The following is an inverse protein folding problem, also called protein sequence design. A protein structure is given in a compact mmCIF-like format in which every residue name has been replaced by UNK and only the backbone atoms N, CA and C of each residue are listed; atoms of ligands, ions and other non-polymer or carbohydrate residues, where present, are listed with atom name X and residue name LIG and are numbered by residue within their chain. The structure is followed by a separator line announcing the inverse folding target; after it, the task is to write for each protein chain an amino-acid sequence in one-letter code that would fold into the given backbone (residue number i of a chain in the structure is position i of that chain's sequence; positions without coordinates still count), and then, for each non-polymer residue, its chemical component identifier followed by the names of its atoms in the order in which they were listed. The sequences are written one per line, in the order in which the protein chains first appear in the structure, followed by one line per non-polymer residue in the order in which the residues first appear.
data_IF_037779000265
#
_entry.id   IF_037779000265
#
_cell.length_a   1.000
_cell.length_b   1.000
_cell.length_c   1.000
_cell.angle_alpha   90.00
_cell.angle_beta   90.00
_cell.angle_gamma   90.00
#
_symmetry.space_group_name_H-M   'P 1'
#
loop_
_entity.id
_entity.type
_entity.pdbx_description
1 polymer ?
#
# COMPACT_ATOMS: atom_id res chain seq x y z
N UNK A 1 -22.67 10.74 -6.58
CA UNK A 1 -22.13 10.03 -7.86
C UNK A 1 -20.97 11.59 -8.64
N UNK A 2 -19.80 11.10 -8.96
CA UNK A 2 -19.16 12.24 -9.04
C UNK A 2 -18.92 11.55 -10.92
N UNK A 3 -19.15 12.20 -11.84
CA UNK A 3 -18.33 11.86 -13.20
C UNK A 3 -17.44 12.70 -14.03
N UNK A 4 -16.68 12.00 -14.66
CA UNK A 4 -15.32 12.39 -15.62
C UNK A 4 -15.51 11.67 -17.21
N UNK A 5 -15.12 12.28 -17.63
CA UNK A 5 -15.35 12.52 -19.19
C UNK A 5 -13.94 12.06 -19.77
N UNK A 6 -14.18 11.09 -20.87
CA UNK A 6 -12.76 10.71 -21.68
C UNK A 6 -12.96 10.85 -23.15
N UNK A 7 -11.92 11.21 -23.69
CA UNK A 7 -11.94 11.36 -25.11
C UNK A 7 -11.63 9.67 -25.61
N UNK A 8 -11.00 9.30 -25.35
CA UNK A 8 -10.86 7.67 -25.45
C UNK A 8 -12.36 6.79 -25.09
N UNK A 9 -12.45 6.32 -26.29
CA UNK A 9 -14.12 5.74 -26.19
C UNK A 9 -14.11 4.43 -26.49
N UNK A 10 -14.40 3.73 -25.41
CA UNK A 10 -14.28 2.03 -25.80
C UNK A 10 -15.96 1.49 -26.44
N UNK A 11 -16.54 0.82 -26.77
CA UNK A 11 -18.09 0.54 -26.84
C UNK A 11 -18.53 -0.10 -26.03
N UNK A 12 -17.80 -0.90 -25.05
CA UNK A 12 -18.10 -2.09 -23.51
C UNK A 12 -18.34 -0.86 -22.38
N UNK A 13 -19.51 -1.26 -21.40
CA UNK A 13 -19.96 -0.99 -20.43
C UNK A 13 -18.58 -1.78 -19.39
N UNK A 14 -18.35 -1.19 -18.66
CA UNK A 14 -17.32 -1.59 -17.90
C UNK A 14 -17.65 -1.09 -16.31
N UNK A 15 -17.88 -2.28 -15.52
CA UNK A 15 -17.98 -2.01 -14.00
C UNK A 15 -16.92 -2.11 -12.98
N UNK A 16 -16.51 -1.74 -12.00
CA UNK A 16 -15.49 -1.80 -11.49
C UNK A 16 -15.91 -1.76 -9.93
N UNK A 17 -15.79 -2.41 -9.15
CA UNK A 17 -16.43 -2.76 -7.19
C UNK A 17 -15.68 -2.26 -6.30
N UNK A 18 -13.87 -2.27 -6.61
CA UNK A 18 -13.16 -1.55 -5.91
C UNK A 18 -13.08 -2.91 -4.76
N UNK A 19 -12.47 -2.71 -3.76
CA UNK A 19 -11.89 -2.93 -2.13
C UNK A 19 -13.11 -3.27 -1.52
N UNK A 20 -13.05 -3.81 -0.47
CA UNK A 20 -13.75 -4.16 0.39
C UNK A 20 -13.91 -3.24 1.68
N UNK A 21 -12.25 -2.81 2.05
CA UNK A 21 -12.06 -2.11 2.95
C UNK A 21 -12.52 -0.55 2.63
N UNK A 22 -13.09 -0.39 1.59
CA UNK A 22 -13.73 1.38 1.42
C UNK A 22 -14.72 1.29 0.09
N UNK A 23 -15.83 0.87 0.67
CA UNK A 23 -16.79 0.69 -0.86
C UNK A 23 -17.50 2.04 -1.54
N UNK A 24 -16.85 1.61 -3.03
CA UNK A 24 -16.82 2.54 -3.95
C UNK A 24 -16.38 0.87 -5.12
N UNK A 25 -17.51 2.20 -5.45
CA UNK A 25 -18.05 1.34 -7.19
C UNK A 25 -17.55 2.13 -8.33
N UNK A 26 -17.52 2.00 -9.55
CA UNK A 26 -16.93 2.94 -10.50
C UNK A 26 -17.94 2.49 -11.75
N UNK A 27 -18.56 2.76 -12.62
CA UNK A 27 -19.12 2.55 -14.21
C UNK A 27 -18.53 3.63 -14.88
N UNK A 28 -18.04 2.82 -16.43
CA UNK A 28 -17.82 3.46 -17.51
C UNK A 28 -18.63 3.39 -18.38
N UNK A 29 -19.21 3.98 -19.32
CA UNK A 29 -20.00 4.07 -20.14
C UNK A 29 -19.77 5.13 -21.26
N UNK A 30 -19.85 5.12 -22.76
CA UNK A 30 -19.82 6.40 -23.48
C UNK A 30 -18.85 7.35 -23.27
N UNK A 31 -17.78 6.99 -22.75
CA UNK A 31 -16.68 7.88 -22.48
C UNK A 31 -16.91 8.20 -21.57
N UNK A 32 -17.74 8.02 -20.26
CA UNK A 32 -17.70 8.61 -18.72
C UNK A 32 -17.13 7.22 -17.89
N UNK A 33 -16.66 7.82 -16.62
CA UNK A 33 -16.79 7.33 -15.57
C UNK A 33 -17.49 7.65 -14.61
N UNK A 34 -18.21 7.11 -14.26
CA UNK A 34 -19.38 7.26 -13.17
C UNK A 34 -18.76 7.01 -11.85
N UNK A 35 -18.16 7.63 -10.39
CA UNK A 35 -17.75 7.44 -9.44
C UNK A 35 -18.83 7.53 -8.41
N UNK A 36 -18.87 6.70 -7.38
CA UNK A 36 -20.09 6.21 -6.72
C UNK A 36 -19.09 7.22 -5.32
N UNK A 37 -20.68 7.12 -4.27
CA UNK A 37 -20.44 7.74 -3.24
C UNK A 37 -19.15 6.51 -2.38
N UNK A 38 -18.59 7.09 -1.45
CA UNK A 38 -18.15 6.43 -0.65
C UNK A 38 -18.85 5.63 0.42
N UNK A 39 -19.63 3.98 0.75
CA UNK A 39 -20.05 3.39 1.45
C UNK A 39 -19.86 3.16 2.72
N UNK A 40 -17.97 2.94 3.09
CA UNK A 40 -17.55 3.07 4.16
C UNK A 40 -17.12 1.48 3.93
N UNK A 41 -16.22 0.95 5.42
CA UNK A 41 -15.97 -0.70 5.38
C UNK A 41 -17.01 -1.61 4.77
N UNK A 42 -16.86 -2.43 4.04
CA UNK A 42 -17.87 -3.48 3.44
C UNK A 42 -17.46 -4.12 4.04
N UNK A 43 -17.33 -5.06 5.36
CA UNK A 43 -17.29 -5.43 6.08
C UNK A 43 -18.39 -5.85 7.04
N UNK A 44 -18.62 -4.29 7.40
CA UNK A 44 -20.13 -4.22 7.98
C UNK A 44 -21.41 -4.46 7.02
N UNK A 45 -22.27 -5.44 7.19
CA UNK A 45 -23.41 -5.84 6.54
C UNK A 45 -24.56 -4.98 6.34
N UNK A 46 -24.35 -3.49 6.74
CA UNK A 46 -25.53 -2.79 6.73
C UNK A 46 -24.67 -1.52 5.35
N UNK A 47 -23.45 -1.57 5.49
CA UNK A 47 -22.83 -0.74 4.46
C UNK A 47 -22.66 -1.48 3.25
N UNK A 48 -22.43 -2.89 3.18
CA UNK A 48 -22.38 -3.87 2.18
C UNK A 48 -23.63 -3.96 1.20
N UNK A 49 -24.48 -4.18 2.16
CA UNK A 49 -26.27 -3.84 1.91
C UNK A 49 -26.82 -3.17 1.32
N UNK A 50 -26.05 -1.89 1.79
CA UNK A 50 -26.23 -0.51 0.99
C UNK A 50 -25.83 0.16 -0.24
N UNK A 51 -24.51 -0.49 -0.47
CA UNK A 51 -23.66 -0.32 -1.72
C UNK A 51 -23.93 -1.38 -2.85
N UNK A 52 -24.84 -2.79 -2.22
CA UNK A 52 -25.20 -3.46 -3.51
C UNK A 52 -26.73 -2.73 -4.08
N UNK A 53 -27.37 -2.11 -2.84
CA UNK A 53 -28.88 -1.70 -3.38
C UNK A 53 -28.52 0.11 -4.38
N UNK A 54 -27.15 0.46 -3.96
CA UNK A 54 -27.30 1.66 -4.33
C UNK A 54 -26.85 1.59 -6.10
N UNK A 55 -25.33 0.36 -6.24
CA UNK A 55 -25.13 -0.15 -7.06
C UNK A 55 -26.33 -1.04 -8.09
N UNK A 56 -27.11 -1.43 -7.55
CA UNK A 56 -28.14 -2.39 -8.66
C UNK A 56 -29.00 -1.12 -8.94
N UNK A 57 -29.79 -0.06 -8.23
CA UNK A 57 -30.28 1.08 -8.58
C UNK A 57 -30.06 1.74 -10.03
N UNK A 58 -28.54 2.08 -9.69
CA UNK A 58 -28.04 2.79 -10.81
C UNK A 58 -27.68 2.03 -12.32
N UNK A 59 -27.29 0.64 -12.23
CA UNK A 59 -27.32 0.03 -13.53
C UNK A 59 -28.92 -0.10 -14.02
N UNK A 60 -29.99 -0.63 -13.24
CA UNK A 60 -31.28 -0.19 -13.08
C UNK A 60 -31.56 0.96 -14.11
N UNK A 61 -31.74 2.38 -13.24
CA UNK A 61 -31.93 3.49 -13.55
C UNK A 61 -31.58 4.04 -15.05
N UNK A 62 -29.55 3.63 -15.13
CA UNK A 62 -29.19 4.50 -16.54
C UNK A 62 -29.47 2.89 -17.54
N UNK A 63 -30.35 2.02 -17.46
CA UNK A 63 -30.28 0.61 -18.26
C UNK A 63 -29.06 0.05 -18.54
N UNK A 64 -27.72 -0.13 -17.93
CA UNK A 64 -26.50 -0.11 -18.20
C UNK A 64 -26.69 -1.66 -17.94
N UNK A 65 -26.09 -2.72 -18.81
CA UNK A 65 -25.56 -3.80 -18.67
C UNK A 65 -23.69 -4.34 -18.85
N UNK A 66 -23.70 -4.31 -18.10
CA UNK A 66 -22.11 -4.25 -17.75
C UNK A 66 -21.63 -5.62 -18.83
N UNK A 67 -20.38 -5.18 -19.85
CA UNK A 67 -19.82 -5.71 -20.91
C UNK A 67 -18.66 -6.43 -19.84
N UNK A 68 -18.32 -6.04 -19.06
CA UNK A 68 -16.74 -6.19 -18.67
C UNK A 68 -17.01 -5.64 -17.02
N UNK A 69 -16.81 -7.01 -15.86
CA UNK A 69 -16.75 -6.81 -14.83
C UNK A 69 -15.58 -7.01 -13.93
N UNK A 70 -14.50 -6.03 -13.51
CA UNK A 70 -13.67 -5.55 -12.87
C UNK A 70 -13.71 -5.43 -11.46
N UNK A 71 -13.07 -6.52 -10.71
CA UNK A 71 -12.80 -6.87 -9.29
C UNK A 71 -11.52 -6.77 -8.81
N UNK A 72 -11.05 -6.90 -7.45
CA UNK A 72 -9.86 -7.30 -6.71
C UNK A 72 -9.49 -8.27 -7.15
N UNK A 73 -8.17 -9.10 -7.16
CA UNK A 73 -7.50 -9.84 -6.72
C UNK A 73 -7.23 -10.31 -6.00
N UNK A 74 -7.85 -9.99 -4.63
CA UNK A 74 -8.08 -10.97 -3.60
C UNK A 74 -9.08 -11.79 -3.59
N UNK A 75 -9.23 -13.27 -3.50
CA UNK A 75 -10.15 -14.25 -3.98
C UNK A 75 -11.38 -14.03 -3.18
N UNK A 76 -10.74 -14.03 -1.42
CA UNK A 76 -12.38 -14.04 -0.69
C UNK A 76 -12.85 -12.41 -0.45
N UNK A 77 -12.91 -11.32 -0.95
CA UNK A 77 -13.77 -10.32 -1.13
C UNK A 77 -14.74 -10.21 -1.42
N UNK A 78 -15.69 -9.72 -0.25
CA UNK A 78 -16.79 -9.61 -0.74
C UNK A 78 -17.64 -8.85 -1.93
N UNK A 79 -16.69 -8.07 -2.47
CA UNK A 79 -16.77 -7.41 -3.98
C UNK A 79 -16.11 -8.40 -4.93
N UNK A 80 -15.31 -9.23 -4.34
CA UNK A 80 -14.80 -10.16 -5.35
C UNK A 80 -15.91 -11.56 -6.13
N UNK A 81 -17.05 -11.45 -4.94
CA UNK A 81 -17.69 -13.18 -4.83
C UNK A 81 -18.81 -12.36 -5.93
N UNK A 82 -19.47 -10.82 -5.07
CA UNK A 82 -20.55 -10.25 -5.93
C UNK A 82 -20.21 -9.78 -7.29
N UNK A 83 -19.07 -10.23 -7.85
CA UNK A 83 -18.21 -9.45 -9.33
C UNK A 83 -18.54 -11.01 -10.19
N UNK A 84 -18.28 -11.84 -9.23
CA UNK A 84 -18.41 -13.63 -9.89
C UNK A 84 -19.83 -13.60 -10.26
N UNK A 85 -21.00 -13.25 -9.07
CA UNK A 85 -22.51 -13.42 -9.42
C UNK A 85 -22.70 -12.19 -10.31
N UNK A 86 -22.24 -11.14 -10.32
CA UNK A 86 -22.98 -10.34 -11.38
C UNK A 86 -22.39 -10.78 -12.81
N UNK A 87 -21.40 -10.89 -12.75
CA UNK A 87 -20.76 -11.83 -13.88
C UNK A 87 -21.39 -12.46 -15.40
N UNK A 88 -21.68 -13.74 -14.02
CA UNK A 88 -23.14 -14.78 -14.64
C UNK A 88 -23.82 -14.20 -14.85
N UNK A 89 -24.63 -12.83 -13.94
CA UNK A 89 -26.19 -12.57 -14.22
C UNK A 89 -26.08 -11.52 -15.45
N UNK A 90 -24.94 -10.98 -15.80
CA UNK A 90 -25.05 -10.26 -17.04
C UNK A 90 -24.64 -10.93 -18.46
N UNK A 91 -23.64 -12.13 -18.06
CA UNK A 91 -23.02 -12.92 -19.25
C UNK A 91 -21.81 -11.96 -19.02
N UNK A 92 -20.94 -11.22 -18.75
CA UNK A 92 -19.95 -10.07 -18.66
C UNK A 92 -18.86 -11.15 -18.27
N UNK A 93 -17.76 -10.30 -19.18
CA UNK A 93 -16.40 -10.93 -18.68
C UNK A 93 -16.34 -10.29 -17.08
N UNK A 94 -15.38 -11.21 -16.55
CA UNK A 94 -14.82 -10.99 -15.06
C UNK A 94 -13.88 -10.64 -15.27
N UNK A 95 -12.57 -9.63 -15.12
CA UNK A 95 -11.56 -9.24 -14.66
C UNK A 95 -10.90 -8.80 -13.53
N UNK A 96 -10.16 -9.89 -12.98
CA UNK A 96 -9.44 -9.36 -11.70
C UNK A 96 -8.05 -8.47 -12.11
N UNK A 97 -8.01 -7.40 -11.28
CA UNK A 97 -7.28 -6.30 -11.46
C UNK A 97 -6.26 -6.37 -9.91
N UNK A 98 -4.68 -6.39 -10.02
CA UNK A 98 -4.32 -6.31 -8.37
C UNK A 98 -4.47 -5.04 -8.24
N UNK A 99 -4.79 -5.39 -6.38
CA UNK A 99 -4.48 -3.96 -5.62
C UNK A 99 -3.44 -2.26 -5.89
N UNK A 100 -2.56 -2.99 -5.73
CA UNK A 100 -1.50 -2.10 -5.61
C UNK A 100 -1.45 -0.81 -7.60
N UNK A 101 -1.59 -2.39 -8.46
CA UNK A 101 -2.12 -1.71 -10.00
C UNK A 101 -3.26 -0.76 -10.32
N UNK A 102 -4.35 -1.27 -9.73
CA UNK A 102 -5.56 -0.41 -9.54
C UNK A 102 -5.01 1.01 -8.87
N UNK A 103 -4.52 1.30 -7.54
CA UNK A 103 -3.95 2.26 -6.63
C UNK A 103 -3.45 2.94 -8.22
N UNK A 104 -2.18 2.82 -8.76
CA UNK A 104 -1.29 3.69 -9.34
C UNK A 104 -2.21 4.00 -10.28
N UNK A 105 -3.05 2.88 -10.98
CA UNK A 105 -3.87 3.93 -11.98
C UNK A 105 -5.05 4.87 -11.41
N UNK A 106 -5.59 5.06 -10.20
CA UNK A 106 -6.39 6.14 -10.23
C UNK A 106 -5.61 7.46 -9.71
N UNK A 107 -4.65 7.45 -9.53
CA UNK A 107 -3.98 8.58 -9.52
C UNK A 107 -3.12 8.75 -11.42
N UNK A 108 -2.96 8.37 -12.49
CA UNK A 108 -2.79 8.22 -13.47
C UNK A 108 -3.41 9.54 -13.94
N UNK A 109 -4.17 10.26 -14.12
CA UNK A 109 -5.25 11.28 -14.94
C UNK A 109 -4.44 12.50 -14.94
N UNK A 110 -3.35 12.51 -13.91
CA UNK A 110 -2.77 14.16 -14.03
C UNK A 110 -1.62 14.30 -15.32
N UNK A 111 -1.54 12.44 -16.18
CA UNK A 111 -1.33 12.36 -17.17
C UNK A 111 -2.14 12.14 -18.39
N UNK A 112 -3.24 11.89 -18.04
CA UNK A 112 -4.42 12.43 -19.38
C UNK A 112 -4.75 13.76 -19.76
N UNK A 113 -4.72 14.64 -18.63
CA UNK A 113 -4.38 15.78 -19.26
C UNK A 113 -3.29 15.97 -19.83
N UNK A 114 -2.13 15.11 -20.54
CA UNK A 114 -1.20 15.40 -21.35
C UNK A 114 -1.54 14.88 -22.64
N UNK A 115 -2.76 13.84 -22.82
CA UNK A 115 -3.25 13.47 -23.94
C UNK A 115 -4.29 14.44 -24.89
N UNK A 116 -4.55 15.77 -23.71
CA UNK A 116 -5.24 16.28 -24.58
C UNK A 116 -4.42 17.76 -25.33
N UNK A 117 -2.70 17.51 -24.87
CA UNK A 117 -1.31 18.47 -25.19
C UNK A 117 -0.62 17.63 -26.05
N UNK A 118 -1.09 16.43 -26.89
CA UNK A 118 0.41 15.83 -27.91
C UNK A 118 1.56 15.80 -27.01
N UNK A 119 1.56 15.63 -25.48
CA UNK A 119 3.08 15.31 -24.74
C UNK A 119 2.54 13.44 -24.62
N UNK A 120 3.57 13.22 -25.77
CA UNK A 120 3.63 11.56 -25.61
C UNK A 120 3.81 11.24 -24.35
N UNK A 121 3.10 9.94 -23.62
CA UNK A 121 3.27 9.43 -22.55
C UNK A 121 4.39 8.96 -22.98
N UNK A 122 5.65 9.31 -22.05
CA UNK A 122 7.06 8.36 -22.80
C UNK A 122 6.32 6.99 -22.46
N UNK A 123 6.62 6.27 -23.35
CA UNK A 123 6.66 4.68 -23.63
C UNK A 123 6.92 3.93 -22.14
N UNK A 124 7.58 4.38 -21.04
CA UNK A 124 7.18 3.93 -19.32
C UNK A 124 6.93 5.26 -18.75
N UNK A 125 6.50 4.71 -17.64
CA UNK A 125 6.44 5.44 -16.13
C UNK A 125 7.09 4.52 -14.73
N UNK A 126 6.82 5.02 -13.80
CA UNK A 126 7.09 4.21 -12.86
C UNK A 126 5.93 4.64 -11.89
N UNK A 127 5.47 3.52 -11.03
CA UNK A 127 4.43 3.38 -10.03
C UNK A 127 4.82 2.81 -8.73
N UNK A 128 4.84 3.77 -7.58
CA UNK A 128 4.94 4.00 -5.78
C UNK A 128 3.48 3.57 -5.26
N UNK A 129 3.55 1.84 -4.85
CA UNK A 129 2.13 1.65 -3.95
C UNK A 129 2.64 1.49 -3.10
N UNK A 130 2.00 2.45 -1.86
CA UNK A 130 2.14 2.59 -0.49
C UNK A 130 1.01 2.14 0.47
N UNK A 131 0.86 1.22 0.67
CA UNK A 131 -0.49 0.68 1.73
C UNK A 131 -0.50 -0.51 2.50
N UNK A 132 -1.54 -0.45 3.40
CA UNK A 132 -1.69 -1.13 4.67
C UNK A 132 -1.22 -3.17 4.29
N UNK A 133 -2.26 -3.54 3.53
CA UNK A 133 -2.63 -4.35 2.83
C UNK A 133 -2.96 -4.81 1.74
N UNK A 134 -2.41 -5.29 0.79
CA UNK A 134 -3.38 -5.48 -0.32
C UNK A 134 -2.47 -6.81 -0.97
N UNK A 135 -3.55 -7.74 -1.93
CA UNK A 135 -3.43 -9.11 -2.22
C UNK A 135 -1.73 -9.39 -3.03
N UNK A 136 -1.00 -9.92 -3.00
CA UNK A 136 0.05 -9.84 -4.16
C UNK A 136 -0.18 -11.26 -5.04
N UNK A 137 0.39 -10.87 -6.06
CA UNK A 137 0.55 -11.75 -6.98
C UNK A 137 1.23 -13.76 -7.23
N UNK A 138 2.08 -13.65 -5.71
CA UNK A 138 2.80 -14.54 -5.09
C UNK A 138 2.07 -14.86 -3.82
N UNK A 139 0.54 -14.86 -3.52
CA UNK A 139 -0.01 -15.19 -2.61
C UNK A 139 0.18 -14.25 -0.87
N UNK A 140 1.53 -12.90 -1.09
CA UNK A 140 1.97 -12.66 -0.02
C UNK A 140 1.39 -11.00 0.17
N UNK A 141 1.38 -10.67 1.11
CA UNK A 141 0.74 -9.38 1.68
C UNK A 141 1.96 -8.24 0.93
N UNK A 142 1.05 -7.18 0.09
CA UNK A 142 1.78 -6.33 -0.14
C UNK A 142 1.32 -4.99 0.32
N UNK A 143 2.38 -4.18 -0.10
CA UNK A 143 2.12 -2.93 0.20
C UNK A 143 3.29 -2.03 0.43
N UNK A 144 4.38 -1.94 -0.25
CA UNK A 144 5.66 -1.21 -0.27
C UNK A 144 6.07 -1.72 -1.42
N UNK A 145 5.77 -0.89 -2.55
CA UNK A 145 5.74 -1.98 -4.00
C UNK A 145 6.38 -0.27 -4.97
N UNK A 146 7.14 -0.72 -5.86
CA UNK A 146 7.85 -0.12 -6.97
C UNK A 146 7.30 -1.06 -8.31
N UNK A 147 6.84 -0.63 -9.45
CA UNK A 147 6.33 -0.79 -10.64
C UNK A 147 7.17 -0.21 -11.75
N UNK A 148 6.97 -0.48 -12.55
CA UNK A 148 7.64 0.02 -14.03
C UNK A 148 6.42 -0.48 -15.18
N UNK A 149 6.07 0.40 -15.90
CA UNK A 149 4.89 0.29 -16.44
C UNK A 149 5.63 0.79 -17.71
N UNK A 150 5.59 -0.05 -18.93
CA UNK A 150 5.86 0.20 -20.17
C UNK A 150 4.43 0.11 -21.46
N UNK A 151 5.21 1.19 -22.06
CA UNK A 151 3.59 1.47 -23.15
C UNK A 151 4.63 1.14 -24.46
N UNK A 152 3.99 0.23 -25.34
CA UNK A 152 4.42 0.74 -26.81
C UNK A 152 3.60 -0.01 -27.71
N UNK A 153 3.47 0.36 -28.68
CA UNK A 153 2.80 0.32 -29.78
C UNK A 153 1.53 -0.83 -29.82
N UNK A 154 2.68 -2.06 -29.70
CA UNK A 154 2.08 -3.59 -29.19
C UNK A 154 1.74 -3.89 -28.38
N UNK A 155 2.05 -3.13 -27.32
CA UNK A 155 2.38 -4.33 -25.85
C UNK A 155 2.62 -2.65 -24.42
N UNK A 156 1.45 -3.52 -23.75
CA UNK A 156 1.85 -2.63 -22.36
C UNK A 156 2.52 -3.76 -21.13
N UNK A 157 3.13 -3.47 -20.44
CA UNK A 157 4.24 -4.62 -20.15
C UNK A 157 4.03 -3.83 -18.68
N UNK A 158 3.92 -4.59 -17.30
CA UNK A 158 3.68 -4.28 -16.00
C UNK A 158 5.11 -5.00 -15.21
N UNK A 159 6.16 -4.38 -14.84
CA UNK A 159 6.96 -4.88 -14.17
C UNK A 159 7.11 -4.73 -12.48
N UNK A 160 7.21 -5.13 -11.84
CA UNK A 160 7.02 -5.52 -10.17
C UNK A 160 8.96 -5.14 -10.16
N UNK A 161 9.66 -3.89 -10.17
CA UNK A 161 10.87 -4.08 -10.21
C UNK A 161 11.64 -3.74 -8.79
N UNK A 162 10.35 -3.69 -7.15
CA UNK A 162 11.13 -3.66 -6.36
C UNK A 162 10.38 -3.46 -4.94
N UNK A 163 10.64 -3.88 -3.73
CA UNK A 163 9.22 -3.70 -2.45
C UNK A 163 10.53 -3.72 -1.28
N UNK A 164 9.73 -3.19 -0.08
CA UNK A 164 10.66 -3.15 1.21
C UNK A 164 10.74 -4.74 1.33
N UNK A 165 11.62 -5.05 1.91
CA UNK A 165 11.95 -6.15 2.53
C UNK A 165 10.82 -7.15 3.77
N UNK A 166 10.72 -8.39 2.91
CA UNK A 166 9.45 -9.32 3.56
C UNK A 166 9.62 -9.20 5.18
N UNK A 167 8.87 -9.34 6.00
CA UNK A 167 8.71 -9.04 7.07
C UNK A 167 7.56 -10.05 8.01
N UNK A 168 7.58 -10.65 8.51
CA UNK A 168 6.69 -11.69 9.28
C UNK A 168 6.12 -11.35 10.08
N UNK A 169 4.49 -11.09 9.84
CA UNK A 169 3.05 -10.90 10.10
C UNK A 169 3.15 -12.28 11.38
N UNK A 170 3.33 -12.53 12.35
CA UNK A 170 2.87 -13.83 13.40
C UNK A 170 1.48 -13.29 13.63
N UNK A 171 0.75 -14.32 13.29
CA UNK A 171 -0.82 -14.59 13.69
C UNK A 171 -1.42 -13.50 12.54
N UNK A 172 -0.90 -13.19 11.55
CA UNK A 172 -2.20 -12.58 10.10
C UNK A 172 -2.16 -11.23 10.35
N UNK A 173 -3.75 -11.40 10.77
CA UNK A 173 -4.40 -9.65 10.96
C UNK A 173 -4.15 -9.66 12.60
N UNK A 174 -4.01 -10.72 12.87
CA UNK A 174 -3.61 -10.19 14.88
C UNK A 174 -2.15 -9.43 15.10
N UNK A 175 -1.28 -9.24 13.79
CA UNK A 175 0.12 -8.66 13.92
C UNK A 175 -0.30 -6.89 12.90
N UNK A 176 -1.65 -6.81 12.43
CA UNK A 176 -2.55 -5.40 12.05
C UNK A 176 -2.83 -4.81 13.63
N UNK A 177 -3.87 -5.53 14.35
CA UNK A 177 -4.15 -5.41 15.30
C UNK A 177 -3.34 -5.30 16.95
N UNK A 178 -2.03 -5.68 16.62
CA UNK A 178 -1.02 -5.75 17.67
C UNK A 178 0.42 -5.46 16.90
N UNK A 179 0.69 -4.39 16.94
CA UNK A 179 2.17 -3.77 15.91
C UNK A 179 3.07 -4.44 16.59
N UNK A 180 3.40 -4.94 18.43
CA UNK A 180 4.66 -5.75 18.49
C UNK A 180 4.87 -6.93 18.07
N UNK A 181 4.07 -7.70 17.71
CA UNK A 181 4.22 -8.96 16.66
C UNK A 181 5.33 -8.53 15.52
N UNK A 182 5.03 -7.70 14.70
CA UNK A 182 5.82 -7.40 13.74
C UNK A 182 7.21 -6.53 14.30
N UNK A 183 7.13 -5.94 15.41
CA UNK A 183 8.88 -5.37 16.40
C UNK A 183 9.52 -7.12 16.51
N UNK A 184 8.67 -8.22 16.95
CA UNK A 184 9.25 -9.14 17.54
C UNK A 184 10.07 -9.99 16.18
N UNK A 185 9.18 -9.62 14.94
CA UNK A 185 9.49 -10.53 14.10
C UNK A 185 10.60 -10.03 13.37
N UNK A 186 10.92 -8.33 13.37
CA UNK A 186 11.94 -7.68 12.38
C UNK A 186 13.41 -7.84 13.23
N UNK A 187 13.01 -7.49 15.04
CA UNK A 187 14.26 -7.75 15.78
C UNK A 187 14.93 -8.78 15.96
N UNK A 188 14.32 -9.97 15.54
CA UNK A 188 14.41 -11.80 15.50
C UNK A 188 15.49 -12.01 14.60
N UNK A 189 15.85 -10.74 13.42
CA UNK A 189 16.84 -11.16 12.35
C UNK A 189 18.04 -10.71 12.73
N UNK A 190 17.96 -10.02 14.21
CA UNK A 190 19.71 -9.55 14.39
C UNK A 190 19.62 -9.49 15.91
N UNK A 191 18.70 -9.74 16.71
CA UNK A 191 18.90 -9.49 18.09
C UNK A 191 18.39 -11.15 18.77
N UNK A 192 19.29 -11.23 19.92
CA UNK A 192 18.75 -12.68 20.85
C UNK A 192 17.65 -12.62 21.31
N UNK A 193 16.97 -13.73 21.65
CA UNK A 193 15.33 -13.95 22.16
C UNK A 193 15.29 -12.74 23.59
N UNK A 194 16.91 -13.67 24.36
CA UNK A 194 16.54 -12.56 26.17
C UNK A 194 16.56 -11.21 25.67
N UNK A 195 17.38 -10.54 24.70
CA UNK A 195 17.81 -8.73 24.55
C UNK A 195 16.37 -8.13 23.76
N UNK A 196 15.62 -9.02 22.86
CA UNK A 196 13.94 -9.10 22.74
C UNK A 196 13.01 -8.49 23.86
N UNK A 197 13.08 -9.76 24.68
CA UNK A 197 11.80 -9.86 25.64
C UNK A 197 11.95 -8.80 26.64
N UNK A 198 14.09 -8.71 26.92
CA UNK A 198 14.46 -7.29 28.10
C UNK A 198 13.74 -6.17 27.25
N UNK A 199 14.05 -5.83 26.14
CA UNK A 199 13.11 -4.46 25.25
C UNK A 199 11.80 -4.72 25.32
N UNK A 200 10.87 -5.65 25.12
CA UNK A 200 9.59 -5.78 25.43
C UNK A 200 9.00 -5.08 27.03
N UNK A 201 9.83 -5.97 27.47
CA UNK A 201 9.52 -5.97 29.14
C UNK A 201 10.10 -4.57 29.88
N UNK A 202 11.28 -4.43 29.61
CA UNK A 202 11.81 -3.06 31.17
C UNK A 202 11.64 -1.66 30.72
N UNK A 203 10.38 -1.31 29.82
CA UNK A 203 10.11 0.22 29.77
C UNK A 203 9.13 0.44 30.63
N UNK A 204 8.60 -0.27 31.73
CA UNK A 204 7.85 0.13 32.42
C UNK A 204 8.27 1.00 34.29
N UNK A 205 9.59 1.29 33.91
CA UNK A 205 10.26 1.66 35.26
C UNK A 205 11.72 2.41 34.64
N UNK A 206 10.85 3.91 34.97
CA UNK A 206 12.01 5.24 35.41
C UNK A 206 11.35 6.14 35.52
N UNK A 207 11.37 6.15 36.97
CA UNK A 207 10.69 7.69 37.88
C UNK A 207 12.20 8.84 37.70
N UNK A 208 11.24 9.74 37.09
CA UNK A 208 12.24 11.03 37.22
C UNK A 208 12.58 12.00 35.94
N UNK A 209 12.61 11.44 34.81
CA UNK A 209 13.28 12.34 33.31
C UNK A 209 12.37 11.65 32.72
N UNK A 210 11.47 12.31 31.50
CA UNK A 210 10.89 12.25 30.68
C UNK A 210 11.21 10.85 29.44
N UNK A 211 11.21 10.09 29.45
CA UNK A 211 11.33 8.72 28.74
C UNK A 211 9.58 8.02 29.14
N UNK A 212 8.61 8.70 28.55
CA UNK A 212 7.59 8.29 27.85
C UNK A 212 7.99 7.09 26.64
N UNK A 213 8.42 5.91 26.79
CA UNK A 213 7.88 4.89 25.90
C UNK A 213 7.18 4.07 27.00
N UNK A 214 5.70 4.54 26.70
CA UNK A 214 5.00 3.00 27.70
C UNK A 214 4.93 2.44 26.93
N UNK A 215 5.68 1.26 26.47
CA UNK A 215 5.47 -0.08 26.94
C UNK A 215 5.36 -0.37 27.89
N UNK A 216 3.96 -0.62 28.30
CA UNK A 216 3.45 -1.07 29.37
C UNK A 216 3.97 -2.60 29.25
N UNK A 217 3.35 -3.42 30.35
CA UNK A 217 3.61 -4.83 30.49
C UNK A 217 3.16 -5.64 29.08
N UNK A 218 3.71 -5.39 27.52
CA UNK A 218 2.41 -5.63 26.40
C UNK A 218 2.47 -7.53 26.53
N UNK A 219 3.48 -8.05 26.83
CA UNK A 219 2.94 -9.65 27.01
C UNK A 219 3.71 -10.21 28.61
N UNK A 220 3.13 -10.85 28.91
CA UNK A 220 3.91 -11.94 29.94
C UNK A 220 4.91 -12.81 29.68
N UNK A 221 6.10 -12.96 30.10
CA UNK A 221 7.45 -14.41 29.54
C UNK A 221 6.40 -15.32 29.02
N UNK A 222 5.28 -15.59 29.32
CA UNK A 222 4.45 -16.85 28.79
C UNK A 222 4.25 -16.46 27.43
N UNK A 223 3.57 -15.84 27.01
CA UNK A 223 3.07 -15.05 25.82
C UNK A 223 3.78 -14.57 25.05
N UNK A 224 5.32 -13.88 25.37
CA UNK A 224 6.73 -13.82 24.41
C UNK A 224 6.95 -14.93 23.99
N UNK A 225 7.27 -16.39 24.81
CA UNK A 225 7.67 -16.95 24.27
C UNK A 225 6.95 -18.36 23.56
N UNK A 226 5.27 -18.27 23.64
CA UNK A 226 4.48 -18.42 22.64
C UNK A 226 4.61 -18.05 21.16
N UNK A 227 5.01 -16.48 21.13
CA UNK A 227 4.92 -16.07 20.01
C UNK A 227 6.41 -15.92 19.15
N UNK A 228 7.39 -16.01 20.29
CA UNK A 228 8.88 -16.28 19.65
C UNK A 228 8.71 -17.90 18.87
N UNK A 229 8.18 -18.96 19.76
CA UNK A 229 7.91 -20.37 18.46
C UNK A 229 7.33 -20.36 17.70
N UNK A 230 5.89 -19.74 17.39
CA UNK A 230 5.30 -19.33 16.52
C UNK A 230 6.44 -18.85 15.53
N UNK A 231 6.73 -17.51 15.50
CA UNK A 231 8.11 -17.33 14.61
C UNK A 231 8.76 -18.09 13.76
N UNK A 232 9.80 -19.54 14.80
CA UNK A 232 10.43 -19.97 14.52
C UNK A 232 9.94 -21.46 13.84
N UNK A 233 9.17 -21.92 14.00
CA UNK A 233 7.89 -22.80 13.35
C UNK A 233 7.39 -22.12 12.33
N UNK A 234 7.15 -20.78 12.07
CA UNK A 234 6.64 -20.31 10.89
C UNK A 234 5.38 -20.99 11.00
N UNK A 235 4.82 -20.98 12.00
CA UNK A 235 3.36 -21.48 11.97
C UNK A 235 2.52 -20.38 12.04
N UNK A 236 1.29 -20.32 11.77
CA UNK A 236 0.43 -19.02 11.46
C UNK A 236 0.97 -17.55 11.27
N UNK A 237 1.96 -17.66 10.10
CA UNK A 237 2.71 -16.01 10.14
C UNK A 237 2.74 -16.34 8.34
N UNK A 238 2.53 -14.94 8.09
CA UNK A 238 2.50 -14.72 6.20
C UNK A 238 3.18 -13.05 6.41
N UNK A 239 4.38 -13.42 5.52
CA UNK A 239 4.90 -12.65 4.74
C UNK A 239 4.67 -11.02 4.41
N UNK A 240 5.26 -9.92 4.64
CA UNK A 240 4.81 -9.04 3.98
C UNK A 240 5.46 -7.93 3.55
N UNK A 241 5.45 -7.23 2.70
CA UNK A 241 6.15 -5.89 2.12
C UNK A 241 5.48 -4.52 2.69
N UNK A 242 4.57 -4.65 3.56
CA UNK A 242 3.77 -3.29 3.91
C UNK A 242 4.11 -2.35 4.21
N UNK A 243 4.35 -1.12 3.55
CA UNK A 243 4.74 0.50 4.27
C UNK A 243 4.10 0.48 5.75
N UNK A 244 2.25 0.18 5.55
CA UNK A 244 1.82 0.38 7.03
C UNK A 244 1.86 -0.21 8.17
N UNK A 245 2.72 -1.22 8.02
CA UNK A 245 2.87 -2.67 8.95
C UNK A 245 4.09 -2.09 9.26
N UNK A 246 5.25 -1.38 8.59
CA UNK A 246 6.46 -1.08 8.97
C UNK A 246 6.60 0.34 9.83
N UNK A 247 5.82 1.60 9.66
CA UNK A 247 5.24 2.61 10.39
C UNK A 247 4.61 2.16 11.54
N UNK A 248 3.78 0.84 11.17
CA UNK A 248 3.02 0.90 12.84
C UNK A 248 4.05 0.03 13.73
N UNK A 249 4.47 -0.75 13.43
CA UNK A 249 5.86 -1.31 13.93
C UNK A 249 6.94 0.33 14.42
N UNK A 250 6.96 1.21 13.94
CA UNK A 250 8.45 2.09 14.25
C UNK A 250 6.88 3.39 14.97
N UNK A 251 6.02 3.18 15.19
CA UNK A 251 5.14 4.27 15.94
C UNK A 251 5.20 3.28 17.20
N UNK A 252 4.71 2.03 17.44
CA UNK A 252 5.10 1.08 18.76
C UNK A 252 6.43 1.00 19.17
N UNK A 253 7.20 0.73 18.30
CA UNK A 253 8.80 1.14 18.81
C UNK A 253 9.04 2.25 19.44
N UNK A 254 8.67 3.54 19.07
CA UNK A 254 9.48 4.98 19.75
C UNK A 254 8.13 5.03 20.97
N UNK A 255 6.95 4.70 20.90
CA UNK A 255 6.15 4.90 22.14
C UNK A 255 5.35 5.72 21.45
N UNK A 256 4.91 6.19 20.61
CA UNK A 256 4.13 7.42 19.67
C UNK A 256 2.59 6.26 19.76
N UNK A 257 2.50 5.44 19.84
CA UNK A 257 1.29 4.16 19.45
C UNK A 257 1.18 3.46 20.66
N UNK A 258 0.05 2.58 20.99
CA UNK A 258 -0.05 1.25 22.15
C UNK A 258 -0.05 0.37 21.13
N UNK A 259 0.13 -0.37 21.47
CA UNK A 259 0.22 -2.11 21.00
C UNK A 259 -1.27 -2.39 20.43
N UNK A 260 -1.98 -1.98 20.86
CA UNK A 260 -3.47 -2.01 20.46
C UNK A 260 -4.06 -0.61 19.46
N UNK A 261 -4.14 -1.53 18.08
CA UNK A 261 -4.34 -0.62 16.98
C UNK A 261 -6.35 -0.17 17.31
N UNK A 262 -6.79 0.69 17.04
CA UNK A 262 -8.20 1.32 17.47
C UNK A 262 -8.87 1.08 16.13
N UNK A 263 -8.48 2.11 15.21
CA UNK A 263 -9.26 1.96 14.06
C UNK A 263 -7.88 2.18 13.03
N UNK A 264 -8.10 2.71 11.78
CA UNK A 264 -7.52 2.17 10.42
C UNK A 264 -6.58 3.68 10.24
N UNK A 265 -4.78 2.84 10.33
CA UNK A 265 -4.13 4.18 10.12
C UNK A 265 -3.60 4.48 11.68
N UNK A 266 -3.86 4.41 12.51
CA UNK A 266 -4.14 5.12 14.07
C UNK A 266 -2.50 5.19 14.20
N UNK A 267 -1.94 4.01 14.43
CA UNK A 267 -0.23 4.11 14.63
C UNK A 267 0.24 4.97 13.18
N UNK A 268 0.57 5.14 12.51
CA UNK A 268 0.82 5.29 11.05
C UNK A 268 0.41 6.99 11.33
N UNK A 269 -0.44 7.06 11.69
CA UNK A 269 -0.70 8.62 11.88
C UNK A 269 -0.64 9.59 12.97
N UNK A 270 -0.29 8.52 14.11
CA UNK A 270 0.46 9.18 15.23
C UNK A 270 1.77 9.26 15.07
N UNK A 271 2.71 8.36 14.33
CA UNK A 271 3.90 8.83 13.99
C UNK A 271 4.25 10.11 13.56
N UNK A 272 3.47 10.39 12.42
CA UNK A 272 3.64 11.70 11.14
C UNK A 272 3.37 12.66 12.53
N UNK A 273 2.18 12.65 13.41
CA UNK A 273 1.71 14.09 14.20
C UNK A 273 3.11 13.89 15.10
N UNK A 274 3.79 13.39 15.77
CA UNK A 274 4.65 13.46 16.51
C UNK A 274 6.17 13.70 15.42
N UNK A 275 6.57 13.82 14.27
CA UNK A 275 7.50 13.31 14.04
C UNK A 275 8.51 15.35 13.59
N UNK A 276 9.16 15.33 13.62
CA UNK A 276 10.18 16.77 13.28
C UNK A 276 11.12 16.59 12.03
N UNK A 277 12.46 16.96 12.65
CA UNK A 277 13.25 17.05 11.41
C UNK A 277 13.92 15.96 11.55
N UNK A 278 14.28 15.27 10.23
CA UNK A 278 14.59 13.70 10.41
C UNK A 278 16.35 13.86 10.31
N UNK A 279 16.83 12.78 11.05
CA UNK A 279 18.34 12.91 11.32
C UNK A 279 18.77 12.51 9.53
N UNK A 280 20.05 12.70 9.14
CA UNK A 280 20.45 12.82 8.45
C UNK A 280 21.89 11.62 7.97
N UNK A 281 22.25 11.26 9.08
CA UNK A 281 23.11 9.60 9.15
C UNK A 281 22.94 8.53 8.38
N UNK A 282 21.24 8.12 8.18
CA UNK A 282 20.73 6.95 8.12
C UNK A 282 20.67 7.02 6.34
N UNK A 283 20.71 6.07 5.96
CA UNK A 283 20.50 6.13 4.48
C UNK A 283 20.33 4.89 3.98
N UNK A 284 19.53 4.80 2.83
CA UNK A 284 18.63 3.19 2.35
C UNK A 284 19.72 2.30 2.32
N UNK A 285 19.31 1.46 2.51
CA UNK A 285 20.31 0.32 1.98
C UNK A 285 19.10 -0.80 1.41
N UNK A 286 19.77 -0.94 -0.11
CA UNK A 286 19.63 -1.47 -0.78
C UNK A 286 19.81 -2.77 -1.28
N UNK A 287 19.42 -4.33 -1.54
CA UNK A 287 20.04 -5.48 -2.26
C UNK A 287 19.34 -5.63 -3.31
N UNK A 288 20.41 -5.96 -4.53
CA UNK A 288 20.01 -6.54 -5.81
C UNK A 288 19.33 -8.24 -5.22
N UNK A 289 18.40 -8.54 -5.98
CA UNK A 289 17.50 -9.86 -5.94
C UNK A 289 17.32 -10.08 -7.27
N UNK A 290 18.04 -11.21 -7.42
CA UNK A 290 18.64 -11.63 -8.87
C UNK A 290 16.83 -12.70 -9.40
N UNK A 291 16.52 -12.37 -10.36
CA UNK A 291 15.46 -13.20 -11.06
C UNK A 291 16.03 -14.91 -11.40
N UNK A 292 15.76 -15.60 -10.57
CA UNK A 292 15.99 -17.02 -11.59
C UNK A 292 15.17 -17.32 -12.67
N UNK A 293 15.92 -17.76 -13.88
CA UNK A 293 15.02 -18.14 -15.16
C UNK A 293 15.03 -17.17 -16.27
N UNK A 294 15.27 -15.56 -15.50
CA UNK A 294 15.06 -14.68 -17.07
C UNK A 294 16.78 -14.60 -17.77
N UNK A 295 16.23 -14.96 -18.76
CA UNK A 295 17.18 -14.73 -20.02
C UNK A 295 17.73 -12.81 -20.11
N UNK A 296 18.14 -12.15 -19.34
CA UNK A 296 18.09 -10.37 -19.48
C UNK A 296 18.09 -9.67 -17.99
N UNK A 297 18.31 -10.47 -17.42
CA UNK A 297 18.83 -10.11 -15.87
C UNK A 297 18.41 -8.81 -15.34
N UNK A 298 16.51 -8.96 -15.49
CA UNK A 298 16.28 -7.77 -14.15
C UNK A 298 15.94 -8.01 -12.97
N UNK A 299 16.73 -7.26 -12.18
CA UNK A 299 17.03 -7.64 -10.92
C UNK A 299 15.49 -6.91 -10.13
N UNK A 300 14.83 -7.40 -9.06
CA UNK A 300 14.49 -6.87 -8.18
C UNK A 300 15.15 -6.40 -7.04
N UNK A 301 14.87 -5.07 -6.84
CA UNK A 301 15.48 -4.87 -5.78
C UNK A 301 14.44 -4.53 -4.24
N UNK A 302 15.03 -5.00 -3.13
CA UNK A 302 14.83 -4.40 -1.77
C UNK A 302 15.32 -3.74 -0.83
N UNK A 303 14.29 -2.78 -0.74
CA UNK A 303 14.52 -1.72 0.65
C UNK A 303 14.73 -2.50 2.02
N UNK A 304 15.72 -2.78 2.56
CA UNK A 304 16.57 -3.22 3.82
C UNK A 304 15.75 -2.79 4.99
N UNK A 305 14.15 -3.42 5.04
CA UNK A 305 13.80 -2.04 6.66
C UNK A 305 14.16 -3.07 7.99
N UNK A 306 14.60 -4.43 7.82
CA UNK A 306 15.34 -4.76 9.45
C UNK A 306 16.76 -3.61 9.34
N UNK A 307 17.69 -3.06 8.50
CA UNK A 307 18.44 -2.01 8.98
C UNK A 307 17.63 -0.64 9.26
N UNK A 308 16.94 -0.49 8.41
CA UNK A 308 16.15 0.42 9.50
C UNK A 308 15.87 0.49 11.13
N UNK A 309 15.32 -1.05 11.50
CA UNK A 309 15.19 -1.16 13.18
C UNK A 309 16.60 -1.37 13.83
N UNK A 310 17.67 -2.14 13.04
CA UNK A 310 18.95 -1.77 13.68
C UNK A 310 19.30 -0.30 14.08
N UNK A 311 19.31 0.74 12.92
CA UNK A 311 19.25 2.06 13.34
C UNK A 311 18.58 2.77 14.80
N UNK A 312 17.27 2.31 14.18
CA UNK A 312 15.80 2.74 15.71
C UNK A 312 16.76 2.34 17.18
N UNK A 313 17.08 1.06 16.98
CA UNK A 313 17.26 0.24 18.22
C UNK A 313 18.92 0.93 18.54
N UNK A 314 19.73 1.14 17.90
CA UNK A 314 20.84 1.29 18.29
C UNK A 314 20.74 3.27 18.64
N UNK A 315 20.04 4.28 18.66
CA UNK A 315 19.66 5.26 18.31
C UNK A 315 18.48 5.66 19.18
N UNK A 316 17.53 4.39 20.56
CA UNK A 316 16.58 4.64 21.25
C UNK A 316 16.86 6.05 22.41
N UNK A 317 18.20 5.93 22.17
CA UNK A 317 18.44 7.06 23.60
C UNK A 317 18.43 8.56 23.04
N UNK A 318 18.52 8.56 21.41
CA UNK A 318 17.91 9.96 20.74
C UNK A 318 16.32 10.49 20.84
N UNK A 319 16.35 11.65 20.21
CA UNK A 319 15.36 12.09 20.03
C UNK A 319 14.27 11.64 19.07
N UNK A 320 13.05 10.71 19.70
CA UNK A 320 12.26 10.03 19.26
C UNK A 320 11.56 10.61 18.35
N UNK A 321 10.80 11.89 18.25
CA UNK A 321 10.49 12.53 16.88
C UNK A 321 11.38 13.12 15.82
N UNK A 322 12.64 12.68 16.01
CA UNK A 322 13.24 13.53 14.81
C UNK A 322 13.59 11.50 14.22
N UNK A 323 14.03 10.51 15.20
CA UNK A 323 13.76 9.21 14.59
C UNK A 323 12.61 8.81 13.74
N UNK A 324 11.08 9.12 14.12
CA UNK A 324 10.09 8.97 13.76
C UNK A 324 10.22 9.72 12.26
N UNK A 325 10.72 10.99 12.35
CA UNK A 325 11.13 11.91 10.91
C UNK A 325 11.96 10.91 10.06
N UNK A 326 12.86 10.49 10.53
CA UNK A 326 13.82 9.54 9.90
C UNK A 326 13.42 8.20 9.10
N UNK A 327 12.77 7.73 9.99
CA UNK A 327 12.15 6.40 9.20
C UNK A 327 11.25 6.46 8.57
N UNK A 328 10.25 7.34 8.29
CA UNK A 328 9.90 7.64 6.86
C UNK A 328 10.13 8.58 5.99
N UNK A 329 11.66 9.26 6.15
CA UNK A 329 12.43 9.50 5.25
C UNK A 329 12.95 8.33 4.62
N UNK A 330 13.58 7.85 5.28
CA UNK A 330 14.36 6.37 4.89
C UNK A 330 13.51 5.69 3.95
N UNK A 331 11.94 5.54 3.99
CA UNK A 331 10.81 4.93 3.24
C UNK A 331 10.86 5.28 1.84
N UNK A 332 10.90 6.81 2.09
CA UNK A 332 10.66 7.38 0.25
C UNK A 332 11.83 7.40 -0.48
N UNK A 333 12.96 8.04 0.79
CA UNK A 333 14.00 7.86 0.02
C UNK A 333 14.78 6.22 -0.60
N UNK A 334 14.46 5.50 0.06
CA UNK A 334 14.79 4.00 -0.41
C UNK A 334 14.29 3.93 -1.74
N UNK A 335 12.78 3.76 -1.95
CA UNK A 335 11.49 3.47 -2.77
C UNK A 335 12.24 4.37 -4.16
N UNK A 336 12.84 5.63 -3.64
CA UNK A 336 12.98 6.15 -4.78
C UNK A 336 14.56 6.05 -5.86
N UNK A 337 15.23 5.33 -4.78
CA UNK A 337 16.61 5.02 -5.20
C UNK A 337 16.53 3.62 -5.91
N UNK A 338 15.30 2.55 -5.31
CA UNK A 338 14.90 1.46 -6.31
C UNK A 338 14.41 1.79 -7.63
N UNK A 339 13.86 2.86 -8.11
CA UNK A 339 13.42 3.58 -9.54
C UNK A 339 14.78 4.36 -9.83
N UNK A 340 15.64 4.97 -9.22
CA UNK A 340 16.73 5.30 -10.13
C UNK A 340 17.72 4.04 -10.81
N UNK A 341 18.16 3.16 -9.88
CA UNK A 341 18.73 1.71 -10.29
C UNK A 341 17.91 1.39 -11.60
N UNK A 342 16.77 1.72 -11.97
CA UNK A 342 16.57 0.73 -12.96
C UNK A 342 16.11 1.87 -14.25
N UNK A 343 16.28 3.43 -13.64
CA UNK A 343 16.31 3.91 -14.92
C UNK A 343 17.40 4.85 -15.00
N UNK A 344 17.73 4.87 -16.56
CA UNK A 344 18.66 5.59 -17.01
C UNK A 344 18.48 7.18 -16.95
N UNK A 345 17.52 7.72 -17.05
CA UNK A 345 17.54 9.11 -16.54
C UNK A 345 16.92 9.73 -15.62
N UNK A 346 17.44 11.00 -15.18
CA UNK A 346 17.12 11.82 -13.77
C UNK A 346 15.63 12.09 -14.01
N UNK A 347 15.24 12.36 -15.57
CA UNK A 347 13.88 12.90 -15.39
C UNK A 347 12.48 11.63 -15.63
N UNK A 348 12.36 10.98 -14.36
CA UNK A 348 11.55 9.90 -14.43
C UNK A 348 10.44 10.33 -14.07
N UNK A 349 8.97 9.85 -14.51
CA UNK A 349 7.61 10.40 -13.88
C UNK A 349 7.24 9.31 -13.23
N UNK A 350 7.07 9.39 -11.78
CA UNK A 350 6.93 8.79 -10.81
C UNK A 350 5.70 9.25 -10.07
N UNK A 351 4.53 8.08 -10.07
CA UNK A 351 3.30 7.83 -9.54
C UNK A 351 3.16 7.54 -8.19
N UNK A 352 3.01 8.45 -7.05
CA UNK A 352 2.64 8.20 -6.17
C UNK A 352 1.03 7.80 -5.55
N UNK A 353 0.95 6.38 -5.30
CA UNK A 353 -0.37 5.89 -4.75
C UNK A 353 -0.30 5.06 -3.32
N UNK A 354 -1.66 4.31 -2.99
CA UNK A 354 -2.11 3.95 -1.46
C UNK A 354 -2.34 4.39 -0.83
N UNK A 355 -3.04 4.06 0.41
CA UNK A 355 -3.42 4.38 1.50
C UNK A 355 -2.65 5.49 2.35
N UNK A 356 -1.09 4.46 2.57
CA UNK A 356 -0.23 5.64 3.21
C UNK A 356 0.52 6.57 2.22
N UNK A 357 0.66 6.87 0.96
CA UNK A 357 1.00 7.18 0.44
C UNK A 357 0.32 9.58 0.93
N UNK A 358 -0.64 9.22 1.26
CA UNK A 358 -0.78 10.28 2.08
C UNK A 358 -0.64 10.79 3.48
N UNK A 359 0.53 9.90 4.16
CA UNK A 359 1.63 10.15 4.67
C UNK A 359 2.34 12.03 4.47
N UNK A 360 2.49 12.83 4.66
CA UNK A 360 2.98 14.23 4.48
C UNK A 360 4.25 13.96 4.56
N UNK A 361 5.17 13.43 5.34
CA UNK A 361 6.85 13.25 5.41
C UNK A 361 6.46 12.84 3.81
N UNK A 362 6.27 11.62 3.84
CA UNK A 362 6.70 10.64 2.46
C UNK A 362 6.22 11.62 1.18
N UNK A 363 4.73 12.17 1.42
CA UNK A 363 4.22 12.61 -0.12
C UNK A 363 5.11 13.92 0.03
N UNK A 364 5.64 15.02 0.67
CA UNK A 364 6.12 16.08 0.26
C UNK A 364 7.67 15.52 -0.12
N UNK A 365 8.10 14.55 0.22
CA UNK A 365 9.18 14.02 -0.38
C UNK A 365 9.21 14.21 -1.93
N UNK A 366 8.24 13.44 -2.45
CA UNK A 366 7.98 12.97 -3.94
C UNK A 366 7.36 14.45 -4.44
N UNK A 367 6.22 15.20 -4.02
CA UNK A 367 5.92 16.39 -4.23
C UNK A 367 7.26 17.48 -4.86
N UNK A 368 8.18 17.38 -4.11
CA UNK A 368 9.28 18.31 -3.82
C UNK A 368 10.33 18.13 -5.40
N UNK A 369 10.36 17.15 -5.51
CA UNK A 369 10.94 16.68 -6.67
C UNK A 369 10.46 16.85 -8.11
N UNK A 370 11.39 17.94 -8.77
CA UNK A 370 10.94 17.96 -10.08
C UNK A 370 11.73 17.62 -10.84
N UNK A 371 11.85 17.64 -12.37
CA UNK A 371 10.68 17.04 -12.88
C UNK A 371 10.11 15.77 -12.62
N UNK A 372 9.19 15.16 -12.54
CA UNK A 372 8.10 13.73 -12.21
C UNK A 372 7.38 14.25 -10.80
N UNK A 373 7.41 14.90 -10.22
CA UNK A 373 6.32 15.14 -9.14
C UNK A 373 4.98 14.50 -9.15
N UNK A 374 4.78 13.67 -8.37
CA UNK A 374 3.06 12.69 -8.09
C UNK A 374 2.53 14.13 -7.55
N UNK A 375 1.61 13.97 -8.55
CA UNK A 375 0.24 15.29 -7.86
C UNK A 375 -0.90 14.18 -7.67
N UNK A 376 -1.60 14.83 -6.37
CA UNK A 376 -2.84 13.45 -6.79
C UNK A 376 -3.76 14.41 -7.29
N UNK A 377 -4.88 13.48 -7.58
CA UNK A 377 -6.06 13.52 -8.67
C UNK A 377 -7.17 13.80 -7.62
N UNK A 378 -7.75 15.65 -8.50
CA UNK A 378 -8.74 16.39 -7.80
C UNK A 378 -10.07 15.18 -8.27
N UNK A 379 -10.36 14.80 -6.29
CA UNK A 379 -12.15 14.04 -6.21
C UNK A 379 -11.48 12.41 -5.84
N UNK A 380 -10.54 11.86 -6.60
CA UNK A 380 -9.82 10.45 -6.18
C UNK A 380 -9.01 10.34 -5.69
N UNK A 381 -9.38 9.70 -3.94
CA UNK A 381 -8.49 9.22 -3.15
C UNK A 381 -7.53 8.47 -3.45
N UNK A 382 -6.06 8.58 -3.01
CA UNK A 382 -5.06 7.79 -3.12
C UNK A 382 -5.06 6.38 -2.66
N UNK A 383 -6.32 6.16 -1.95
CA UNK A 383 -5.93 4.81 -1.11
C UNK A 383 -7.97 3.90 -1.98
N UNK A 384 -8.18 3.43 -1.04
CA UNK A 384 -9.00 2.12 -1.38
C UNK A 384 -10.49 2.42 -1.90
N UNK A 385 -10.54 3.69 -1.38
CA UNK A 385 -11.56 4.58 -2.33
C UNK A 385 -11.68 4.76 -3.07
N UNK A 386 -10.17 5.24 -3.91
CA UNK A 386 -10.27 5.64 -5.24
C UNK A 386 -9.96 4.04 -6.14
N UNK A 387 -9.72 2.79 -5.42
CA UNK A 387 -9.82 1.80 -6.63
C UNK A 387 -10.47 1.23 -7.87
N UNK A 388 -11.54 0.95 -7.28
CA UNK A 388 -12.65 1.12 -8.77
C UNK A 388 -12.14 2.00 -9.62
N UNK A 389 -12.13 3.44 -9.83
CA UNK A 389 -12.15 4.36 -10.36
C UNK A 389 -10.23 3.73 -10.95
N UNK A 390 -9.48 3.55 -10.64
CA UNK A 390 -8.02 2.99 -10.57
C UNK A 390 -8.36 1.17 -11.96
N UNK A 391 -8.96 0.67 -11.32
CA UNK A 391 -9.76 -0.73 -12.12
C UNK A 391 -10.02 0.06 -13.47
N UNK A 392 -11.01 0.78 -13.48
CA UNK A 392 -11.68 1.27 -14.93
C UNK A 392 -9.96 1.63 -15.83
N UNK A 393 -9.79 2.57 -15.22
CA UNK A 393 -8.54 3.28 -15.85
C UNK A 393 -7.01 2.27 -16.48
N UNK A 394 -6.77 1.27 -15.77
CA UNK A 394 -6.58 -0.03 -16.24
C UNK A 394 -6.84 -0.57 -16.95
N UNK A 395 -8.18 -0.99 -17.06
CA UNK A 395 -8.77 -1.92 -18.29
C UNK A 395 -8.97 -1.14 -19.23
N UNK A 396 -9.07 0.11 -19.61
CA UNK A 396 -9.39 1.16 -20.72
C UNK A 396 -7.84 1.43 -21.16
N UNK A 397 -6.51 1.12 -20.67
CA UNK A 397 -5.09 1.31 -20.66
C UNK A 397 -4.64 -0.06 -21.18
N UNK A 398 -5.14 -0.85 -20.94
CA UNK A 398 -4.85 -2.66 -21.08
C UNK A 398 -5.94 -2.98 -22.53
N UNK A 399 -7.07 -2.34 -23.07
CA UNK A 399 -7.22 -2.42 -24.39
C UNK A 399 -6.74 -2.16 -25.50
#
# INVERSE_FOLDING_TARGET
MQTFSFTHKTKSAILALGAESAGNFSVYVDGQIHFSDDFGDLLLPENFARYQKELANFLREKKIKPDIILTDLHPDYQTTELGKILAKKYKAKHIQVQHHIAHIFSQILNFTTILNSKLEIRNYFYGIALDGTGYGTDGKIWGGECFKFLMTNDEFRINRIGHLENQIMIGGELAVKEPTRMIISILSKFLSKNKIYNLIKNHSRNHGRELVSNFGKIYSKTEFEILYNQLNQNFNCVETSSTGRILDAVAVLLGFANNERKFKHEAASLLEKNSTIPYKDLHPKITPLAKEGIKGGSSIYILNTTYLFEYLIKNLHKDKKRLAATAQLYLAQGLQEIINLQSATSSTQIILSGGISNNKIISKYFENKKPGSSVEMPGIPRGDAGLSFGQILFQLFAE
#
